data_IF_055395364737
#
_entry.id   IF_055395364737
#
_cell.length_a   1.000
_cell.length_b   1.000
_cell.length_c   1.000
_cell.angle_alpha   90.00
_cell.angle_beta   90.00
_cell.angle_gamma   90.00
#
_symmetry.space_group_name_H-M   'P 1'
#
loop_
_entity.id
_entity.type
_entity.pdbx_description
1 polymer ?
#
# COMPACT_ATOMS: atom_id res chain seq x y z
N UNK A 1 -27.77 -42.85 62.52
CA UNK A 1 -26.18 -42.32 62.17
C UNK A 1 -26.63 -42.30 60.25
N UNK A 2 -26.85 -40.88 59.46
CA UNK A 2 -26.94 -40.92 58.31
C UNK A 2 -26.00 -40.09 58.01
N UNK A 3 -24.84 -40.32 56.96
CA UNK A 3 -23.56 -39.80 56.84
C UNK A 3 -24.16 -39.25 55.36
N UNK A 4 -24.39 -38.01 55.76
CA UNK A 4 -24.53 -37.05 53.93
C UNK A 4 -23.56 -37.03 53.60
N UNK A 5 -23.04 -37.62 52.14
CA UNK A 5 -22.24 -37.65 51.87
C UNK A 5 -22.23 -36.28 50.50
N UNK A 6 -21.61 -35.11 50.69
CA UNK A 6 -21.52 -34.02 49.90
C UNK A 6 -21.00 -34.50 48.67
N UNK A 7 -21.23 -34.52 47.33
CA UNK A 7 -20.19 -34.42 46.43
C UNK A 7 -20.71 -32.88 45.45
N UNK A 8 -19.33 -32.30 45.55
CA UNK A 8 -19.13 -31.30 45.16
C UNK A 8 -18.63 -31.87 43.63
N UNK A 9 -19.55 -30.80 42.93
CA UNK A 9 -19.31 -31.33 41.61
C UNK A 9 -18.91 -29.83 40.73
N UNK A 10 -17.27 -30.13 40.88
CA UNK A 10 -16.73 -28.81 39.86
C UNK A 10 -16.72 -28.62 38.58
N UNK A 11 -17.61 -27.90 38.50
CA UNK A 11 -17.90 -27.45 36.78
C UNK A 11 -16.28 -26.50 36.12
N UNK A 12 -15.18 -27.22 35.54
CA UNK A 12 -14.24 -26.68 35.02
C UNK A 12 -14.89 -26.02 34.02
N UNK A 13 -15.33 -24.43 33.52
CA UNK A 13 -15.49 -24.02 32.67
C UNK A 13 -14.23 -23.38 31.83
N UNK A 14 -13.85 -24.25 30.71
CA UNK A 14 -13.11 -23.72 29.58
C UNK A 14 -13.10 -23.08 29.18
N UNK A 15 -12.68 -21.79 29.46
CA UNK A 15 -13.13 -20.62 28.52
C UNK A 15 -11.56 -20.75 27.04
N UNK A 16 -12.47 -20.92 25.91
CA UNK A 16 -11.37 -21.33 24.79
C UNK A 16 -11.41 -19.43 24.22
N UNK A 17 -10.22 -19.03 24.60
CA UNK A 17 -9.81 -17.50 24.00
C UNK A 17 -9.73 -18.25 22.81
N UNK A 18 -10.44 -17.74 22.03
CA UNK A 18 -10.26 -17.56 20.44
C UNK A 18 -9.12 -16.41 20.06
N UNK A 19 -7.83 -17.02 20.20
CA UNK A 19 -6.67 -15.72 19.75
C UNK A 19 -7.17 -15.48 18.00
N UNK A 20 -7.14 -14.71 18.28
CA UNK A 20 -7.57 -14.03 16.27
C UNK A 20 -6.30 -14.07 15.91
N UNK A 21 -5.35 -14.78 15.60
CA UNK A 21 -4.63 -14.58 14.83
C UNK A 21 -4.36 -13.11 13.77
N UNK A 22 -4.11 -12.06 14.37
CA UNK A 22 -4.04 -10.73 14.08
C UNK A 22 -2.96 -11.19 12.38
N UNK A 23 -3.62 -10.97 11.36
CA UNK A 23 -2.17 -11.24 10.47
C UNK A 23 -1.40 -10.45 10.36
N UNK A 24 -0.10 -10.10 10.77
CA UNK A 24 1.19 -9.76 11.00
C UNK A 24 1.14 -8.31 9.91
N UNK A 25 0.67 -7.35 10.06
CA UNK A 25 1.04 -5.97 9.15
C UNK A 25 2.00 -5.95 8.81
N UNK A 26 2.34 -6.74 7.56
CA UNK A 26 3.98 -6.81 6.96
C UNK A 26 4.34 -5.91 5.99
N UNK A 27 4.97 -4.54 6.97
CA UNK A 27 5.50 -3.63 5.73
C UNK A 27 6.72 -4.25 5.00
N UNK A 28 7.02 -4.17 3.97
CA UNK A 28 8.01 -3.91 2.99
C UNK A 28 8.74 -2.46 2.95
N UNK A 29 9.98 -2.43 3.43
CA UNK A 29 10.50 -0.95 3.96
C UNK A 29 9.98 -1.06 5.20
N UNK A 30 10.06 0.83 5.75
CA UNK A 30 9.68 1.34 6.77
C UNK A 30 7.89 1.14 7.00
N UNK A 31 7.40 1.21 8.23
CA UNK A 31 6.02 1.39 8.68
C UNK A 31 6.24 3.09 8.59
N UNK A 32 4.77 3.93 8.44
CA UNK A 32 5.33 5.44 9.31
C UNK A 32 4.90 5.55 10.49
N UNK A 33 5.79 6.29 10.92
CA UNK A 33 5.86 6.45 12.92
C UNK A 33 4.65 6.90 13.46
N UNK A 34 3.74 7.28 12.39
CA UNK A 34 2.26 7.98 12.94
C UNK A 34 1.34 7.05 11.54
N UNK A 35 0.02 6.70 12.52
CA UNK A 35 -0.64 6.02 11.50
C UNK A 35 -1.75 7.30 11.35
N UNK A 36 -1.39 7.42 9.83
CA UNK A 36 -2.82 8.29 9.67
C UNK A 36 -3.34 7.65 8.21
N UNK A 37 -4.75 8.11 8.39
CA UNK A 37 -5.66 7.68 7.44
C UNK A 37 -5.11 7.42 6.06
N UNK A 38 -5.02 6.57 5.50
CA UNK A 38 -5.15 6.35 3.80
C UNK A 38 -5.77 7.39 3.72
N UNK A 39 -5.08 8.03 2.40
CA UNK A 39 -5.90 8.57 0.80
C UNK A 39 -5.92 7.44 -0.22
N UNK A 40 -7.22 8.10 -0.77
CA UNK A 40 -7.15 7.21 -2.10
C UNK A 40 -6.02 7.60 -3.53
N UNK A 41 -5.76 6.70 -4.16
CA UNK A 41 -5.00 7.30 -5.22
C UNK A 41 -5.96 8.51 -5.81
N UNK A 42 -7.01 8.56 -5.93
CA UNK A 42 -7.77 9.36 -7.19
C UNK A 42 -7.75 10.75 -6.17
N UNK A 43 -8.12 10.58 -5.00
CA UNK A 43 -8.20 11.76 -4.26
C UNK A 43 -6.39 12.64 -4.13
N UNK A 44 -5.41 11.45 -4.00
CA UNK A 44 -4.05 12.00 -4.12
C UNK A 44 -3.73 12.67 -5.58
N UNK A 45 -4.25 12.31 -6.87
CA UNK A 45 -4.08 13.02 -8.01
C UNK A 45 -4.99 14.32 -8.02
N UNK A 46 -6.49 14.48 -7.67
CA UNK A 46 -7.14 15.67 -7.50
C UNK A 46 -6.50 16.76 -7.04
N UNK A 47 -5.73 16.37 -5.66
CA UNK A 47 -5.36 17.60 -4.39
C UNK A 47 -3.68 17.48 -5.11
N UNK A 48 -3.21 17.38 -5.92
CA UNK A 48 -1.91 17.18 -5.97
C UNK A 48 -1.06 18.01 -5.65
N UNK A 49 -1.67 19.49 -5.92
CA UNK A 49 -0.40 20.84 -6.11
C UNK A 49 -0.67 21.09 -4.50
N UNK A 50 -1.44 20.40 -3.54
CA UNK A 50 -1.59 20.74 -1.75
C UNK A 50 -0.99 19.61 -1.50
N UNK A 51 -0.69 18.38 -2.05
CA UNK A 51 -0.24 17.46 -1.40
C UNK A 51 1.52 17.27 -1.59
N UNK A 52 1.78 17.96 -2.38
CA UNK A 52 3.38 17.79 -3.35
C UNK A 52 4.38 18.18 -2.00
N UNK A 53 5.02 17.58 -1.94
CA UNK A 53 6.17 16.94 -1.24
C UNK A 53 5.73 17.10 0.37
N UNK A 54 4.82 16.48 0.53
CA UNK A 54 4.07 16.20 1.84
C UNK A 54 3.94 14.47 1.80
N UNK A 55 4.71 14.05 3.12
CA UNK A 55 4.47 12.64 3.99
C UNK A 55 2.98 12.63 3.94
N UNK A 56 2.84 11.07 3.10
CA UNK A 56 1.57 10.99 3.40
C UNK A 56 1.63 9.11 3.15
N UNK A 57 -0.07 8.82 3.45
CA UNK A 57 0.04 6.98 3.11
C UNK A 57 -1.18 7.11 2.24
N UNK A 58 -0.54 6.58 1.07
CA UNK A 58 -1.69 6.09 0.14
C UNK A 58 -2.65 5.01 0.06
N UNK A 59 -3.77 4.36 -0.12
CA UNK A 59 -4.52 3.36 -0.30
C UNK A 59 -4.98 3.05 -2.09
N UNK A 60 -4.97 2.05 -2.83
CA UNK A 60 -5.25 1.66 -3.98
C UNK A 60 -5.25 0.15 -3.83
N UNK A 61 -5.25 -0.27 -5.46
CA UNK A 61 -4.93 -1.78 -5.70
C UNK A 61 -3.77 -1.47 -6.40
N UNK A 62 -3.23 -2.40 -6.09
CA UNK A 62 -1.20 -2.45 -7.10
C UNK A 62 -2.02 -3.63 -7.80
N UNK A 63 -1.84 -3.04 -9.45
CA UNK A 63 -1.64 -3.37 -10.72
C UNK A 63 -0.94 -4.11 -11.31
N UNK A 64 0.36 -3.62 -11.09
CA UNK A 64 1.81 -3.59 -11.75
C UNK A 64 2.79 -3.35 -10.38
N UNK A 65 3.87 -4.02 -11.11
CA UNK A 65 4.97 -4.28 -9.91
C UNK A 65 6.29 -4.55 -11.22
N UNK A 66 7.62 -3.79 -10.74
CA UNK A 66 8.62 -4.21 -11.46
C UNK A 66 9.31 -5.83 -11.70
N UNK A 67 9.21 -6.63 -12.46
CA UNK A 67 9.39 -8.11 -12.40
C UNK A 67 10.82 -7.92 -11.96
N UNK A 68 12.15 -7.19 -12.36
CA UNK A 68 13.30 -6.93 -11.90
C UNK A 68 13.41 -6.86 -10.28
N UNK A 69 13.44 -5.87 -10.12
CA UNK A 69 13.72 -5.45 -8.77
C UNK A 69 12.62 -5.22 -7.71
N UNK A 70 11.47 -5.15 -8.22
CA UNK A 70 10.54 -4.79 -6.97
C UNK A 70 11.13 -3.30 -6.32
N UNK A 71 11.53 -2.44 -7.79
CA UNK A 71 12.07 -0.83 -7.33
C UNK A 71 10.84 -0.08 -7.76
N UNK A 72 9.27 -0.46 -8.27
CA UNK A 72 8.23 0.33 -8.18
C UNK A 72 6.79 -0.62 -8.55
N UNK A 73 5.84 0.14 -8.33
CA UNK A 73 4.54 -0.50 -8.31
C UNK A 73 3.47 0.44 -8.89
N UNK A 74 2.45 0.05 -9.74
CA UNK A 74 1.22 1.08 -9.71
C UNK A 74 0.13 0.65 -9.32
N UNK A 75 -0.06 2.09 -8.36
CA UNK A 75 -1.42 1.53 -7.70
C UNK A 75 -2.71 2.56 -8.55
N UNK A 76 -3.62 1.44 -8.26
CA UNK A 76 -4.82 2.11 -9.21
C UNK A 76 -6.35 2.40 -8.30
N UNK A 77 -6.90 3.44 -7.88
CA UNK A 77 -8.13 3.73 -7.75
C UNK A 77 -9.08 4.25 -8.65
N UNK A 78 -10.43 4.01 -8.56
CA UNK A 78 -11.46 4.67 -9.22
C UNK A 78 -10.64 4.94 -10.83
N UNK A 79 -10.25 4.28 -11.38
CA UNK A 79 -9.33 4.56 -12.75
C UNK A 79 -8.09 5.11 -13.15
N UNK A 80 -7.67 5.95 -11.85
CA UNK A 80 -6.66 6.88 -11.81
C UNK A 80 -5.56 5.55 -11.59
N UNK A 81 -4.39 6.65 -12.09
CA UNK A 81 -3.06 5.57 -11.79
C UNK A 81 -2.07 6.10 -11.00
N UNK A 82 -1.02 5.86 -9.99
CA UNK A 82 -0.19 6.47 -9.51
C UNK A 82 1.14 5.97 -9.31
N UNK A 83 2.34 5.72 -9.66
CA UNK A 83 3.45 4.97 -9.53
C UNK A 83 3.78 5.08 -8.14
N UNK A 84 4.04 4.02 -7.71
CA UNK A 84 4.54 4.06 -6.11
C UNK A 84 6.32 3.77 -6.60
N UNK A 85 7.17 4.83 -6.64
CA UNK A 85 8.52 3.97 -6.40
C UNK A 85 9.52 3.98 -5.17
N UNK A 86 9.88 2.95 -5.14
CA UNK A 86 10.87 2.70 -4.04
C UNK A 86 11.62 3.50 -3.73
N UNK A 87 11.83 4.73 -2.56
CA UNK A 87 13.14 5.20 -2.25
C UNK A 87 14.44 4.38 -1.87
N UNK A 88 15.63 5.40 -2.97
CA UNK A 88 16.96 4.65 -3.00
C UNK A 88 17.38 3.36 -3.27
N UNK A 89 16.19 2.98 -3.43
CA UNK A 89 16.58 0.98 -3.50
C UNK A 89 16.30 0.13 -2.12
N UNK A 90 15.69 0.70 -1.39
CA UNK A 90 15.65 0.40 0.21
C UNK A 90 15.16 -0.85 0.68
N UNK A 91 14.12 -0.74 0.22
CA UNK A 91 13.42 -2.07 -0.05
C UNK A 91 12.92 -2.89 -1.56
N UNK A 92 12.52 -4.07 -1.68
CA UNK A 92 11.86 -4.61 -2.27
C UNK A 92 10.26 -4.84 -2.30
N UNK A 93 9.69 -4.40 -3.55
CA UNK A 93 8.02 -4.88 -3.43
C UNK A 93 8.26 -6.37 -4.53
N UNK A 94 7.88 -7.43 -3.57
CA UNK A 94 7.75 -8.50 -4.30
C UNK A 94 6.67 -8.80 -5.58
N UNK A 95 7.56 -9.02 -6.86
CA UNK A 95 6.69 -8.41 -8.00
C UNK A 95 5.37 -9.55 -8.35
N UNK A 96 5.04 -10.60 -8.01
CA UNK A 96 3.72 -11.40 -7.81
C UNK A 96 2.42 -10.69 -6.92
N UNK A 97 2.96 -9.56 -6.12
CA UNK A 97 2.10 -9.43 -5.25
C UNK A 97 0.73 -8.07 -6.49
N UNK A 98 -0.51 -8.42 -6.28
CA UNK A 98 -1.53 -7.66 -6.79
C UNK A 98 -2.49 -7.96 -6.07
N UNK A 99 -3.17 -6.62 -5.44
CA UNK A 99 -4.64 -6.37 -4.85
C UNK A 99 -4.68 -4.65 -4.18
N UNK A 100 -5.27 -5.25 -3.12
CA UNK A 100 -5.66 -4.14 -2.42
C UNK A 100 -4.47 -3.97 -1.28
N UNK A 101 -3.18 -2.46 -0.97
CA UNK A 101 -2.44 -2.26 -0.68
C UNK A 101 -2.09 -1.23 0.06
N UNK A 102 -1.53 -0.61 0.69
CA UNK A 102 -0.75 0.69 1.27
C UNK A 102 0.32 0.99 1.14
N UNK A 103 0.84 2.59 0.94
CA UNK A 103 1.98 2.98 0.53
C UNK A 103 2.26 4.09 1.51
N UNK A 104 3.35 4.22 2.10
CA UNK A 104 3.71 5.29 2.59
C UNK A 104 5.36 6.21 2.04
N UNK A 105 5.05 7.05 2.28
CA UNK A 105 5.97 8.21 1.28
C UNK A 105 5.87 9.40 1.44
N UNK A 106 6.44 10.61 0.14
CA UNK A 106 6.19 11.66 -0.15
C UNK A 106 5.93 11.45 -1.57
N UNK A 107 4.77 12.46 -1.88
CA UNK A 107 4.20 12.95 -2.85
C UNK A 107 5.07 14.10 -3.90
N UNK A 108 5.66 13.17 -5.14
CA UNK A 108 7.29 14.44 -5.84
C UNK A 108 6.52 13.98 -7.44
N UNK A 109 6.89 15.20 -7.62
CA UNK A 109 6.89 15.46 -9.40
C UNK A 109 8.35 15.33 -10.24
N UNK A 110 8.29 14.49 -10.46
CA UNK A 110 9.21 13.85 -11.89
C UNK A 110 9.52 14.46 -12.96
N UNK A 111 10.43 14.68 -13.54
CA UNK A 111 10.23 15.09 -15.05
C UNK A 111 11.06 14.28 -15.51
N UNK A 112 10.17 14.39 -16.90
CA UNK A 112 10.35 13.23 -17.95
C UNK A 112 10.90 13.72 -19.56
N UNK A 113 11.85 13.06 -19.79
CA UNK A 113 12.23 13.19 -21.42
C UNK A 113 10.97 12.77 -22.00
N UNK A 114 11.03 13.82 -23.34
CA UNK A 114 9.74 13.18 -24.17
C UNK A 114 9.91 12.15 -24.36
N UNK A 115 10.88 11.53 -24.82
CA UNK A 115 10.80 10.00 -25.91
C UNK A 115 10.28 8.91 -24.46
N UNK A 116 10.62 9.37 -22.59
CA UNK A 116 10.33 8.75 -21.84
C UNK A 116 8.31 8.74 -22.10
N UNK A 117 8.16 9.96 -22.03
CA UNK A 117 6.77 10.43 -22.21
C UNK A 117 5.72 9.42 -23.00
N UNK A 118 6.37 9.73 -24.05
CA UNK A 118 5.81 9.04 -25.48
C UNK A 118 5.85 7.59 -25.21
N UNK A 119 6.51 6.83 -24.28
CA UNK A 119 6.74 5.33 -24.14
C UNK A 119 5.92 5.33 -23.58
N UNK A 120 5.60 6.25 -22.48
CA UNK A 120 4.73 5.88 -21.03
C UNK A 120 3.39 5.89 -21.68
N UNK A 121 2.52 6.38 -22.74
CA UNK A 121 1.44 6.47 -23.34
C UNK A 121 1.52 5.51 -24.44
N UNK A 122 2.59 4.99 -25.35
CA UNK A 122 2.24 3.92 -26.26
C UNK A 122 2.57 2.46 -25.48
N UNK A 123 3.09 2.08 -24.80
CA UNK A 123 3.15 0.67 -24.28
C UNK A 123 2.93 0.73 -22.86
N UNK A 124 2.53 1.75 -21.91
CA UNK A 124 1.39 1.64 -20.20
C UNK A 124 0.76 2.46 -20.14
N UNK A 125 -0.08 3.01 -21.68
CA UNK A 125 -1.69 3.65 -21.37
C UNK A 125 -1.42 4.48 -20.97
N UNK A 126 -0.75 5.16 -20.38
CA UNK A 126 -0.72 6.96 -19.56
C UNK A 126 -1.30 7.77 -20.17
N UNK A 127 -1.81 8.58 -19.70
CA UNK A 127 -2.54 9.85 -20.00
C UNK A 127 -1.38 10.64 -20.75
N UNK A 128 -2.46 10.80 -22.19
CA UNK A 128 -1.34 11.56 -23.34
C UNK A 128 -1.08 12.99 -22.38
N UNK A 129 -1.89 13.71 -21.51
CA UNK A 129 -1.52 15.12 -20.22
C UNK A 129 0.36 14.96 -20.27
N UNK A 130 0.80 13.55 -20.20
CA UNK A 130 2.29 13.50 -19.52
C UNK A 130 3.19 14.16 -20.77
N UNK A 131 2.34 14.42 -21.91
CA UNK A 131 3.46 14.70 -23.39
C UNK A 131 3.47 16.36 -23.49
N UNK A 132 2.48 16.87 -23.10
CA UNK A 132 2.59 18.51 -22.74
C UNK A 132 3.54 19.06 -21.39
N UNK A 133 3.06 17.92 -20.47
CA UNK A 133 3.49 18.71 -18.83
C UNK A 133 4.97 18.13 -18.87
N UNK A 134 5.43 16.97 -19.31
CA UNK A 134 6.75 16.41 -19.54
C UNK A 134 7.50 15.84 -18.08
N UNK A 135 6.20 15.75 -16.84
CA UNK A 135 6.15 15.21 -15.68
C UNK A 135 5.40 14.19 -15.30
N UNK A 136 5.87 13.61 -14.47
CA UNK A 136 4.95 12.24 -13.60
C UNK A 136 5.00 12.59 -12.25
N UNK A 137 3.78 12.51 -11.57
CA UNK A 137 3.77 12.27 -10.45
C UNK A 137 4.07 10.85 -9.74
N UNK A 138 5.00 10.91 -8.68
CA UNK A 138 5.13 9.41 -8.14
C UNK A 138 5.29 9.82 -6.51
N UNK A 139 4.91 8.74 -5.78
CA UNK A 139 4.88 8.45 -4.14
C UNK A 139 6.26 7.73 -4.47
N UNK A 140 7.12 8.91 -3.76
CA UNK A 140 8.85 8.13 -3.57
C UNK A 140 8.47 7.82 -1.81
N UNK A 141 8.34 6.22 -2.07
CA UNK A 141 8.01 5.18 -1.17
C UNK A 141 8.84 4.70 0.21
N UNK A 142 8.75 4.75 1.36
CA UNK A 142 9.52 4.74 2.05
C UNK A 142 9.57 3.50 2.60
N UNK A 143 7.83 3.31 2.56
CA UNK A 143 7.50 1.42 2.43
C UNK A 143 5.96 1.03 1.88
N UNK A 144 5.52 -0.03 2.16
CA UNK A 144 4.38 -0.76 0.94
C UNK A 144 4.18 -2.02 2.34
N UNK A 145 2.80 -1.77 1.91
CA UNK A 145 1.85 -3.11 3.02
C UNK A 145 1.12 -3.69 1.92
N UNK A 146 1.48 -4.73 1.72
CA UNK A 146 0.19 -5.78 1.24
C UNK A 146 -1.31 -5.88 2.32
N UNK A 147 -2.40 -5.51 1.76
CA UNK A 147 -3.22 -5.88 2.57
C UNK A 147 -4.02 -7.45 2.42
N UNK A 148 -3.83 -8.37 1.03
CA UNK A 148 -4.37 -9.61 0.71
C UNK A 148 -5.34 -9.62 0.37
N UNK A 149 -5.73 -10.74 -0.67
CA UNK A 149 -6.80 -10.48 -1.22
C UNK A 149 -8.44 -10.73 -0.18
N UNK A 150 -9.44 -9.72 -0.69
CA UNK A 150 -10.54 -9.66 -0.41
C UNK A 150 -11.50 -10.76 -0.49
#
# INVERSE_FOLDING_TARGET
MRSRFLVLVSTIVMVLTAGSAAASEQWFGQSPEEAKAPVGVAEVLADSDALMDQSLTITGRMTDVCTGRGCWAVFEDNGEMLRVKVRDHNFAIPADLRGPAVAHGVLSKVEVSPAYAQRMVDKYGADPIVLERLYELQLVADGVRFLGDS
#
